data_IF_220717630822
#
_entry.id   IF_220717630822
#
_cell.length_a   1.000
_cell.length_b   1.000
_cell.length_c   1.000
_cell.angle_alpha   90.00
_cell.angle_beta   90.00
_cell.angle_gamma   90.00
#
_symmetry.space_group_name_H-M   'P 1'
#
loop_
_entity.id
_entity.type
_entity.pdbx_description
1 polymer ?
#
# COMPACT_ATOMS: atom_id res chain seq x y z
N UNK A 1 17.03 60.13 27.48
CA UNK A 1 15.68 60.32 27.70
C UNK A 1 15.18 60.41 26.33
N UNK A 2 14.56 59.58 25.47
CA UNK A 2 14.15 59.20 24.49
C UNK A 2 14.71 58.91 23.05
N UNK A 3 15.51 58.00 22.91
CA UNK A 3 16.00 57.36 21.59
C UNK A 3 15.17 57.17 20.16
N UNK A 4 14.51 58.22 19.28
CA UNK A 4 13.92 58.10 17.94
C UNK A 4 14.91 58.57 16.97
N UNK A 5 15.81 58.16 16.55
CA UNK A 5 16.68 58.53 15.08
C UNK A 5 16.02 57.71 14.04
N UNK A 6 14.93 57.84 13.21
CA UNK A 6 14.61 57.49 12.00
C UNK A 6 14.13 56.07 12.18
N UNK A 7 12.75 56.53 11.70
CA UNK A 7 11.63 54.96 11.40
C UNK A 7 11.58 54.69 10.41
N UNK A 8 11.75 53.50 9.62
CA UNK A 8 12.13 53.03 8.35
C UNK A 8 10.86 52.22 8.57
N UNK A 9 9.78 52.72 7.47
CA UNK A 9 9.03 51.68 7.30
C UNK A 9 8.94 51.59 5.55
N UNK A 10 9.19 50.07 5.63
CA UNK A 10 9.66 48.93 4.82
C UNK A 10 8.10 48.81 3.98
N UNK A 11 8.17 49.04 2.85
CA UNK A 11 6.48 48.36 1.84
C UNK A 11 7.33 47.45 1.58
N UNK A 12 7.15 47.04 1.55
CA UNK A 12 7.32 45.52 0.76
C UNK A 12 6.27 45.19 0.08
N UNK A 13 6.48 45.89 -1.69
CA UNK A 13 5.30 45.24 -2.57
C UNK A 13 5.71 44.38 -3.03
N UNK A 14 4.89 43.47 -2.60
CA UNK A 14 4.82 41.97 -3.04
C UNK A 14 3.72 41.82 -3.90
N UNK A 15 3.85 41.23 -5.42
CA UNK A 15 2.76 41.15 -6.21
C UNK A 15 1.67 40.49 -5.59
N UNK A 16 1.18 40.95 -5.24
CA UNK A 16 -0.09 40.34 -4.58
C UNK A 16 -1.32 39.79 -5.55
N UNK A 17 -1.09 40.56 -6.54
CA UNK A 17 -1.78 40.19 -7.75
C UNK A 17 -1.28 38.76 -8.32
N UNK A 18 -0.66 38.47 -8.61
CA UNK A 18 -0.33 37.04 -8.40
C UNK A 18 -0.62 36.03 -8.19
N UNK A 19 0.24 36.14 -6.61
CA UNK A 19 -0.53 35.52 -4.87
C UNK A 19 -1.83 35.39 -5.42
N UNK A 20 -2.67 36.11 -5.69
CA UNK A 20 -4.40 36.41 -5.16
C UNK A 20 -5.25 35.59 -6.79
N UNK A 21 -4.14 35.77 -7.59
CA UNK A 21 -4.63 34.91 -8.96
C UNK A 21 -4.32 33.65 -8.65
N UNK A 22 -3.12 32.95 -8.17
CA UNK A 22 -3.08 31.54 -7.62
C UNK A 22 -3.79 31.32 -6.39
N UNK A 23 -4.35 32.01 -5.91
CA UNK A 23 -5.04 31.87 -4.68
C UNK A 23 -6.47 31.56 -5.47
N UNK A 24 -7.06 32.32 -5.85
CA UNK A 24 -8.30 32.29 -6.73
C UNK A 24 -8.40 31.65 -8.14
N UNK A 25 -7.53 30.63 -8.59
CA UNK A 25 -7.76 29.57 -9.17
C UNK A 25 -7.37 28.54 -8.36
N UNK A 26 -7.00 28.27 -7.60
CA UNK A 26 -7.01 27.54 -6.44
C UNK A 26 -8.48 27.21 -5.58
N UNK A 27 -9.10 28.66 -5.15
CA UNK A 27 -10.40 28.39 -4.89
C UNK A 27 -11.19 28.39 -5.68
N UNK A 28 -10.90 28.50 -7.52
CA UNK A 28 -11.56 28.41 -8.34
C UNK A 28 -11.60 26.75 -8.74
N UNK A 29 -10.46 25.81 -8.29
CA UNK A 29 -9.85 24.76 -8.67
C UNK A 29 -10.72 23.84 -7.95
N UNK A 30 -10.73 24.25 -6.29
CA UNK A 30 -11.41 23.27 -5.38
C UNK A 30 -12.70 23.63 -5.50
N UNK A 31 -13.73 24.75 -5.70
CA UNK A 31 -14.91 25.04 -5.73
C UNK A 31 -15.41 24.24 -6.98
N UNK A 32 -14.37 23.65 -8.21
CA UNK A 32 -14.79 23.23 -9.42
C UNK A 32 -14.84 21.49 -8.73
N UNK A 33 -13.82 21.15 -7.86
CA UNK A 33 -13.72 19.69 -7.28
C UNK A 33 -14.64 19.38 -6.24
N UNK A 34 -15.13 20.75 -5.45
CA UNK A 34 -16.02 20.55 -4.50
C UNK A 34 -17.30 20.37 -5.51
N UNK A 35 -17.78 21.06 -6.51
CA UNK A 35 -18.93 21.02 -7.57
C UNK A 35 -18.87 19.33 -8.12
N UNK A 36 -17.75 18.84 -8.65
CA UNK A 36 -17.90 17.49 -9.27
C UNK A 36 -17.92 16.79 -8.34
N UNK A 37 -17.31 16.94 -7.17
CA UNK A 37 -17.54 15.91 -5.72
C UNK A 37 -19.04 16.00 -5.65
N UNK A 38 -19.60 17.49 -5.52
CA UNK A 38 -21.59 17.45 -4.90
C UNK A 38 -22.11 16.97 -6.19
N UNK A 39 -21.38 16.97 -7.48
CA UNK A 39 -22.59 16.37 -8.61
C UNK A 39 -22.82 15.03 -8.34
N UNK A 40 -21.54 14.39 -8.35
CA UNK A 40 -21.13 12.86 -8.55
C UNK A 40 -21.53 12.25 -6.50
N UNK A 41 -21.32 12.95 -5.83
CA UNK A 41 -22.35 12.65 -4.63
C UNK A 41 -23.61 13.24 -4.66
N UNK A 42 -24.25 14.07 -5.37
CA UNK A 42 -25.29 14.39 -5.04
C UNK A 42 -26.35 12.85 -5.85
N UNK A 43 -25.72 11.80 -7.22
CA UNK A 43 -26.23 10.98 -7.84
C UNK A 43 -26.06 10.22 -7.33
N UNK A 44 -24.86 9.36 -5.95
CA UNK A 44 -24.50 8.12 -5.58
C UNK A 44 -25.51 8.04 -4.17
N UNK A 45 -25.38 9.31 -3.49
CA UNK A 45 -26.17 10.02 -2.49
C UNK A 45 -27.93 10.00 -2.31
N UNK A 46 -28.65 10.18 -4.00
CA UNK A 46 -30.07 9.95 -3.81
C UNK A 46 -30.17 8.55 -4.36
N UNK A 47 -29.73 7.61 -4.47
CA UNK A 47 -29.92 6.01 -4.68
C UNK A 47 -29.59 5.15 -3.85
N UNK A 48 -28.49 5.88 -2.54
CA UNK A 48 -28.51 5.34 -0.88
C UNK A 48 -29.28 6.18 -0.10
N UNK A 49 -29.54 7.36 0.13
CA UNK A 49 -30.35 7.96 0.94
C UNK A 49 -31.51 7.84 1.24
N UNK A 50 -32.32 7.19 0.12
CA UNK A 50 -33.72 7.42 0.34
C UNK A 50 -34.73 7.32 1.50
N UNK A 51 -34.43 6.55 2.45
CA UNK A 51 -34.26 6.18 3.46
C UNK A 51 -33.76 7.08 4.63
N UNK A 52 -32.04 7.74 4.32
CA UNK A 52 -31.44 8.25 5.15
C UNK A 52 -31.09 9.74 5.78
N UNK A 53 -31.98 10.70 5.51
CA UNK A 53 -31.69 12.34 5.07
C UNK A 53 -31.36 12.79 6.35
N UNK A 54 -31.44 12.13 7.35
CA UNK A 54 -30.99 13.34 9.10
C UNK A 54 -29.79 12.53 9.78
N UNK A 55 -29.24 11.74 8.98
CA UNK A 55 -28.21 11.19 9.87
C UNK A 55 -26.76 11.41 8.92
N UNK A 56 -26.40 11.77 8.14
CA UNK A 56 -25.33 12.47 7.71
C UNK A 56 -24.92 14.48 8.22
N UNK A 57 -23.79 14.54 8.88
CA UNK A 57 -23.00 15.81 9.44
C UNK A 57 -22.63 16.57 8.33
N UNK A 58 -21.62 17.54 7.86
CA UNK A 58 -21.01 17.89 7.33
C UNK A 58 -19.57 17.45 7.13
N UNK A 59 -19.15 17.08 8.78
CA UNK A 59 -17.94 16.01 8.48
C UNK A 59 -18.17 14.85 8.52
N UNK A 60 -19.60 14.29 8.56
CA UNK A 60 -19.51 12.91 7.50
C UNK A 60 -19.40 12.68 6.76
N UNK A 61 -19.43 14.16 5.70
CA UNK A 61 -19.46 13.80 4.34
C UNK A 61 -18.07 14.60 3.81
N UNK A 62 -17.41 15.10 4.50
CA UNK A 62 -15.91 15.69 4.40
C UNK A 62 -14.97 14.27 4.89
N UNK A 63 -15.43 13.71 5.91
CA UNK A 63 -14.54 12.42 6.04
C UNK A 63 -14.65 11.20 5.15
N UNK A 64 -15.94 11.08 4.37
CA UNK A 64 -16.31 10.04 3.19
C UNK A 64 -15.73 10.89 1.93
N UNK A 65 -15.58 12.09 1.67
CA UNK A 65 -14.41 12.42 0.43
C UNK A 65 -12.99 12.47 0.87
N UNK A 66 -12.81 12.76 1.95
CA UNK A 66 -11.29 12.07 2.20
C UNK A 66 -10.75 10.89 2.14
N UNK A 67 -12.04 9.94 2.66
CA UNK A 67 -11.19 8.40 3.11
C UNK A 67 -11.79 7.85 0.87
N UNK A 68 -12.37 8.51 0.23
CA UNK A 68 -12.52 7.98 -1.15
C UNK A 68 -10.78 8.77 -1.82
N UNK A 69 -10.31 10.01 -1.09
CA UNK A 69 -9.50 10.51 -2.07
C UNK A 69 -7.83 9.64 -1.63
N UNK A 70 -7.89 9.13 0.08
CA UNK A 70 -7.04 7.95 0.16
C UNK A 70 -7.26 7.18 -0.51
N UNK A 71 -8.35 6.14 -0.28
CA UNK A 71 -8.69 4.46 -1.11
C UNK A 71 -8.18 5.26 -2.52
N UNK A 72 -8.66 5.81 -3.51
CA UNK A 72 -8.15 6.11 -4.84
C UNK A 72 -6.54 5.85 -4.85
N UNK A 73 -6.39 6.97 -4.05
CA UNK A 73 -4.58 7.17 -4.27
C UNK A 73 -4.00 5.83 -3.58
N UNK A 74 -4.46 5.19 -2.68
CA UNK A 74 -3.54 3.48 -2.39
C UNK A 74 -3.96 2.91 -3.11
N UNK A 75 -4.96 2.46 -3.82
CA UNK A 75 -5.36 1.68 -5.06
C UNK A 75 -4.56 1.98 -6.52
N UNK A 76 -4.56 2.87 -6.74
CA UNK A 76 -3.76 3.75 -7.91
C UNK A 76 -2.20 3.86 -7.71
N UNK A 77 -2.25 3.51 -6.37
CA UNK A 77 -0.20 3.08 -6.11
C UNK A 77 0.35 1.62 -5.87
N UNK A 78 -1.19 1.09 -5.32
CA UNK A 78 -1.15 -0.77 -5.69
C UNK A 78 -0.66 -0.97 -7.34
N UNK A 79 -2.25 -0.64 -8.06
CA UNK A 79 -1.50 -0.83 -9.75
C UNK A 79 -0.65 -0.36 -10.20
N UNK A 80 0.20 0.94 -10.03
CA UNK A 80 1.18 1.15 -10.40
C UNK A 80 2.60 0.66 -9.85
N UNK A 81 2.80 0.04 -8.79
CA UNK A 81 3.66 -1.05 -8.02
C UNK A 81 3.50 -2.35 -8.76
N UNK A 82 2.23 -2.72 -8.88
CA UNK A 82 2.17 -3.89 -9.71
C UNK A 82 3.04 -4.32 -11.31
N UNK A 83 2.08 -2.31 -11.99
CA UNK A 83 2.67 -2.57 -13.44
C UNK A 83 4.74 -2.52 -13.72
N UNK A 84 4.73 -1.86 -12.28
CA UNK A 84 6.34 -1.18 -12.35
C UNK A 84 7.12 -2.94 -12.00
N UNK A 85 6.36 -3.73 -11.35
CA UNK A 85 7.06 -4.62 -10.94
C UNK A 85 7.44 -5.87 -11.56
N UNK A 86 5.99 -6.28 -11.92
CA UNK A 86 5.82 -7.31 -13.41
C UNK A 86 5.94 -6.88 -14.69
N UNK A 87 5.57 -5.44 -15.27
CA UNK A 87 5.60 -5.79 -16.29
C UNK A 87 4.94 -6.09 -17.51
N UNK A 88 5.61 -6.88 -18.50
CA UNK A 88 5.18 -7.90 -19.37
C UNK A 88 4.38 -8.77 -18.72
N UNK A 89 4.69 -9.00 -17.38
CA UNK A 89 4.04 -10.08 -16.69
C UNK A 89 3.36 -9.97 -15.66
N UNK A 90 2.69 -9.07 -15.90
CA UNK A 90 1.40 -8.37 -14.98
C UNK A 90 -0.17 -9.39 -15.36
N UNK A 91 0.11 -10.07 -16.59
CA UNK A 91 -1.45 -10.74 -16.57
C UNK A 91 -0.81 -12.37 -15.99
N UNK A 92 0.36 -12.37 -15.48
CA UNK A 92 0.34 -13.43 -15.09
C UNK A 92 0.49 -13.89 -13.62
N UNK A 93 0.98 -12.36 -13.17
CA UNK A 93 1.00 -12.30 -11.54
C UNK A 93 -0.62 -12.27 -11.42
N UNK A 94 -1.53 -11.58 -12.00
CA UNK A 94 -2.69 -11.30 -11.81
C UNK A 94 -3.64 -12.73 -11.75
N UNK A 95 -3.24 -13.26 -12.76
CA UNK A 95 -3.69 -14.88 -12.61
C UNK A 95 -3.41 -15.91 -11.71
N UNK A 96 -2.08 -15.98 -11.17
CA UNK A 96 -1.58 -16.43 -10.21
C UNK A 96 -2.00 -16.12 -8.80
N UNK A 97 -2.11 -14.77 -8.85
CA UNK A 97 -3.00 -14.37 -7.57
C UNK A 97 -4.69 -14.69 -7.33
N UNK A 98 -4.60 -14.84 -8.72
CA UNK A 98 -6.40 -14.84 -8.85
C UNK A 98 -6.79 -16.30 -8.20
N UNK A 99 -5.75 -17.59 -8.93
CA UNK A 99 -5.71 -18.57 -8.71
C UNK A 99 -5.82 -19.14 -6.96
N UNK A 100 -5.11 -18.10 -6.13
CA UNK A 100 -5.38 -18.21 -5.08
C UNK A 100 -6.07 -17.56 -4.27
N UNK A 101 -6.76 -16.43 -4.43
CA UNK A 101 -7.98 -16.25 -4.40
C UNK A 101 -9.12 -17.07 -4.59
N UNK A 102 -9.53 -17.88 -5.93
CA UNK A 102 -10.83 -18.86 -5.93
C UNK A 102 -10.45 -20.04 -5.47
N UNK A 103 -8.73 -20.45 -4.57
CA UNK A 103 -9.00 -21.63 -3.83
C UNK A 103 -9.01 -20.76 -2.14
N UNK A 104 -8.77 -20.07 -1.87
CA UNK A 104 -8.70 -19.52 -0.44
C UNK A 104 -9.81 -18.71 0.06
N UNK A 105 -10.77 -18.05 -0.74
CA UNK A 105 -11.91 -17.04 -0.65
C UNK A 105 -11.27 -15.83 -0.35
N UNK A 106 -10.43 -15.37 -0.72
CA UNK A 106 -9.75 -14.04 -0.38
C UNK A 106 -10.24 -13.12 -1.63
N UNK A 107 -10.63 -11.87 -1.21
CA UNK A 107 -10.53 -11.28 -2.42
C UNK A 107 -9.12 -10.80 -3.20
N UNK A 108 -9.13 -11.57 -4.47
CA UNK A 108 -8.00 -10.96 -4.97
C UNK A 108 -6.62 -9.86 -4.85
N UNK A 109 -7.67 -8.40 -5.36
CA UNK A 109 -7.08 -7.20 -4.84
C UNK A 109 -6.43 -6.91 -3.36
N UNK A 110 -6.28 -8.10 -2.29
CA UNK A 110 -6.06 -8.25 -1.05
C UNK A 110 -4.98 -8.65 -1.41
N UNK A 111 -4.55 -9.92 -2.33
CA UNK A 111 -3.24 -10.51 -2.30
C UNK A 111 -2.49 -9.76 -2.61
N UNK A 112 -2.54 -8.28 -3.94
CA UNK A 112 -2.06 -8.08 -4.82
C UNK A 112 -0.69 -7.09 -4.03
N UNK A 113 -0.66 -6.63 -2.87
CA UNK A 113 0.80 -5.93 -2.44
C UNK A 113 1.32 -6.89 -1.68
N UNK A 114 0.97 -8.19 -1.33
CA UNK A 114 1.63 -9.34 -0.37
C UNK A 114 2.87 -9.63 -1.40
N UNK A 115 1.86 -10.10 -2.77
CA UNK A 115 2.19 -10.93 -3.88
C UNK A 115 3.37 -10.00 -5.11
N UNK A 116 2.82 -8.54 -5.06
CA UNK A 116 3.80 -7.69 -5.42
C UNK A 116 5.00 -7.54 -4.49
N UNK A 117 4.99 -7.34 -3.03
CA UNK A 117 6.27 -7.61 -2.33
C UNK A 117 7.26 -8.81 -2.10
N UNK A 118 6.29 -10.03 -2.56
CA UNK A 118 7.29 -11.25 -2.54
C UNK A 118 7.66 -11.53 -3.31
N UNK A 119 7.32 -11.37 -4.69
CA UNK A 119 7.87 -11.48 -6.33
C UNK A 119 9.00 -10.20 -5.93
N UNK A 120 8.54 -9.34 -5.74
CA UNK A 120 9.52 -8.24 -6.08
C UNK A 120 11.40 -9.06 -5.07
N UNK A 121 10.81 -9.51 -4.12
CA UNK A 121 12.00 -9.79 -2.85
C UNK A 121 12.43 -11.23 -3.69
N UNK A 122 12.05 -12.14 -4.05
CA UNK A 122 12.42 -13.18 -4.31
C UNK A 122 13.31 -12.93 -5.90
N UNK A 123 12.78 -11.72 -6.93
CA UNK A 123 13.72 -10.96 -7.86
C UNK A 123 14.91 -10.67 -7.27
N UNK A 124 15.11 -10.01 -6.50
CA UNK A 124 16.49 -9.70 -5.76
C UNK A 124 17.02 -10.77 -5.02
N UNK A 125 16.72 -11.92 -5.49
CA UNK A 125 17.45 -13.05 -4.83
C UNK A 125 18.37 -13.99 -5.80
N UNK A 126 18.52 -13.44 -6.53
CA UNK A 126 18.59 -14.05 -8.46
C UNK A 126 17.70 -15.02 -9.14
N UNK A 127 16.41 -14.84 -8.48
CA UNK A 127 15.50 -15.70 -9.57
C UNK A 127 15.10 -15.13 -10.29
N UNK A 128 15.01 -16.40 -11.61
CA UNK A 128 14.08 -15.86 -12.75
C UNK A 128 12.98 -15.09 -12.53
N UNK A 129 12.15 -14.98 -13.54
CA UNK A 129 10.82 -14.35 -12.99
C UNK A 129 9.35 -15.71 -12.90
N UNK A 130 10.00 -16.42 -13.69
CA UNK A 130 9.18 -18.02 -13.48
C UNK A 130 9.27 -18.39 -12.29
N UNK A 131 10.17 -19.01 -11.65
CA UNK A 131 10.62 -19.53 -10.19
C UNK A 131 9.89 -18.45 -9.14
N UNK A 132 10.10 -16.49 -9.12
CA UNK A 132 9.34 -15.86 -8.58
C UNK A 132 8.23 -15.69 -8.65
N UNK A 133 7.34 -15.85 -9.82
CA UNK A 133 6.04 -16.29 -10.16
C UNK A 133 5.29 -17.09 -9.29
N UNK A 134 6.47 -18.20 -9.23
CA UNK A 134 5.90 -19.88 -8.57
C UNK A 134 5.94 -19.63 -6.92
N UNK A 135 7.09 -19.25 -6.88
CA UNK A 135 7.35 -18.57 -5.42
C UNK A 135 6.47 -17.32 -4.74
N UNK A 136 5.74 -16.72 -5.33
CA UNK A 136 4.56 -15.91 -4.78
C UNK A 136 3.55 -16.30 -4.94
N UNK A 137 3.46 -17.02 -6.12
CA UNK A 137 1.96 -17.83 -5.83
C UNK A 137 1.62 -18.78 -4.71
N UNK A 138 2.53 -20.09 -4.24
CA UNK A 138 2.91 -20.71 -3.48
C UNK A 138 2.75 -20.02 -1.84
N UNK A 139 3.95 -18.93 -1.98
CA UNK A 139 3.48 -17.66 -0.57
C UNK A 139 2.55 -17.61 -0.14
N UNK A 140 2.01 -16.94 -1.01
CA UNK A 140 0.65 -16.24 -1.18
C UNK A 140 -0.73 -17.32 -0.25
N UNK A 141 -0.76 -18.56 -0.78
CA UNK A 141 -1.61 -19.81 -0.87
C UNK A 141 -1.33 -20.50 0.70
N UNK A 142 0.10 -20.43 0.98
CA UNK A 142 0.88 -21.04 2.62
C UNK A 142 0.55 -19.96 3.52
N UNK A 143 0.58 -18.90 2.98
CA UNK A 143 0.15 -17.31 3.77
C UNK A 143 -1.23 -17.57 4.55
N UNK A 144 -2.09 -17.40 3.21
CA UNK A 144 -3.46 -17.67 3.30
C UNK A 144 -4.20 -19.08 4.39
N UNK A 145 -3.81 -20.06 4.12
CA UNK A 145 -3.58 -21.43 4.59
C UNK A 145 -3.28 -21.11 6.59
N UNK A 146 -2.06 -20.14 6.73
CA UNK A 146 -1.60 -20.41 7.75
C UNK A 146 -2.20 -19.04 8.52
N UNK A 147 -2.93 -18.01 7.63
CA UNK A 147 -3.98 -17.08 8.32
C UNK A 147 -5.02 -17.63 8.79
N UNK A 148 -5.92 -18.21 7.88
CA UNK A 148 -7.12 -19.05 8.46
C UNK A 148 -6.70 -19.97 9.52
N UNK A 149 -5.74 -20.67 9.60
CA UNK A 149 -5.75 -21.64 11.00
C UNK A 149 -5.37 -20.97 12.36
N UNK A 150 -4.09 -20.08 11.86
CA UNK A 150 -4.06 -19.33 13.26
C UNK A 150 -4.87 -18.15 13.89
N UNK A 151 -5.97 -17.88 13.10
CA UNK A 151 -6.74 -16.78 13.23
C UNK A 151 -6.28 -15.91 13.35
N UNK A 152 -5.34 -15.27 12.33
CA UNK A 152 -4.37 -13.83 12.07
C UNK A 152 -4.91 -13.64 10.67
N UNK A 153 -5.04 -11.93 10.81
CA UNK A 153 -4.76 -11.28 9.33
C UNK A 153 -3.65 -11.87 8.01
N UNK A 154 -4.45 -12.17 6.89
CA UNK A 154 -3.57 -12.06 5.77
C UNK A 154 -2.49 -11.11 6.00
N UNK A 155 -2.32 -10.10 6.08
CA UNK A 155 -1.35 -9.35 6.09
C UNK A 155 -0.20 -9.46 6.93
N UNK A 156 -0.74 -9.64 8.44
CA UNK A 156 0.49 -9.94 9.27
C UNK A 156 1.19 -10.84 9.30
N UNK A 157 0.42 -12.22 8.88
CA UNK A 157 0.94 -13.68 8.24
C UNK A 157 2.19 -13.05 7.09
N UNK A 158 1.26 -12.53 6.30
CA UNK A 158 2.72 -12.07 5.30
C UNK A 158 3.96 -11.38 5.66
N UNK A 159 3.66 -10.29 6.46
CA UNK A 159 4.61 -9.96 7.25
C UNK A 159 5.30 -10.96 7.63
N UNK A 160 5.16 -12.01 9.01
CA UNK A 160 5.89 -12.93 9.47
C UNK A 160 6.29 -13.73 8.08
N UNK A 161 6.06 -14.17 7.19
CA UNK A 161 6.24 -15.25 6.23
C UNK A 161 7.71 -14.36 5.68
N UNK A 162 6.98 -12.97 5.14
CA UNK A 162 8.73 -12.39 4.29
C UNK A 162 9.95 -11.93 5.29
N UNK A 163 9.25 -11.66 6.64
CA UNK A 163 10.78 -11.38 7.93
C UNK A 163 11.27 -13.19 7.70
N UNK A 164 10.69 -13.85 7.66
CA UNK A 164 11.05 -15.32 7.94
C UNK A 164 11.44 -15.60 6.59
N UNK A 165 11.10 -15.27 5.66
CA UNK A 165 11.99 -15.82 4.21
C UNK A 165 13.16 -14.51 3.91
N UNK A 166 13.33 -13.33 4.80
CA UNK A 166 15.01 -12.83 5.14
C UNK A 166 15.62 -13.36 5.51
N UNK A 167 15.51 -14.39 6.38
CA UNK A 167 16.60 -15.22 7.61
C UNK A 167 15.85 -14.59 9.03
N UNK A 168 15.08 -14.01 9.30
CA UNK A 168 14.63 -13.61 10.43
C UNK A 168 13.97 -14.98 11.41
N UNK A 169 14.62 -15.68 12.42
CA UNK A 169 13.77 -17.09 12.45
C UNK A 169 13.58 -16.62 14.14
N UNK A 170 13.62 -15.48 14.60
CA UNK A 170 13.02 -15.14 16.01
C UNK A 170 11.51 -15.34 16.29
N UNK A 171 10.40 -15.03 15.70
CA UNK A 171 9.44 -15.77 15.26
C UNK A 171 9.02 -16.92 14.71
N UNK A 172 9.84 -17.55 14.30
CA UNK A 172 9.13 -18.87 13.35
C UNK A 172 8.03 -19.90 14.00
N UNK A 173 7.59 -19.47 15.26
CA UNK A 173 6.29 -20.24 15.79
C UNK A 173 5.24 -19.42 15.29
N UNK A 174 4.97 -18.42 14.89
CA UNK A 174 4.27 -17.39 14.25
C UNK A 174 3.68 -18.14 12.81
N UNK A 175 4.66 -19.22 12.48
CA UNK A 175 4.37 -19.79 11.65
C UNK A 175 4.46 -21.48 11.31
N UNK A 176 3.75 -21.44 12.49
CA UNK A 176 3.35 -23.02 12.94
C UNK A 176 5.12 -23.98 13.03
N UNK A 177 6.20 -23.42 13.20
CA UNK A 177 7.59 -24.28 12.57
C UNK A 177 8.37 -23.73 13.43
N UNK A 178 9.39 -24.98 14.02
CA UNK A 178 10.48 -24.61 14.51
C UNK A 178 12.25 -24.61 13.96
N UNK A 179 12.46 -23.29 13.09
CA UNK A 179 13.41 -22.82 12.60
C UNK A 179 15.07 -22.81 12.84
N UNK A 180 15.27 -24.28 13.27
CA UNK A 180 16.33 -24.36 14.50
C UNK A 180 17.63 -24.47 12.71
N UNK A 181 19.14 -24.31 13.14
CA UNK A 181 20.03 -24.77 12.32
C UNK A 181 20.10 -26.20 11.65
N UNK A 182 19.50 -27.10 12.49
CA UNK A 182 19.43 -28.66 12.03
C UNK A 182 18.16 -28.80 11.04
N UNK A 183 17.00 -28.20 11.56
CA UNK A 183 16.04 -28.50 11.10
C UNK A 183 15.51 -27.75 9.44
N UNK A 184 16.82 -26.38 9.31
CA UNK A 184 17.13 -25.93 7.84
C UNK A 184 17.94 -26.86 7.06
N UNK A 185 18.87 -27.36 7.80
CA UNK A 185 20.11 -28.59 7.27
C UNK A 185 19.36 -29.50 6.89
N UNK A 186 18.45 -30.10 7.62
CA UNK A 186 17.33 -31.35 6.97
C UNK A 186 16.57 -30.95 5.87
N UNK A 187 15.90 -30.00 5.70
CA UNK A 187 15.21 -29.37 4.67
C UNK A 187 16.15 -29.16 3.51
N UNK A 188 17.12 -28.42 3.57
CA UNK A 188 18.29 -28.38 2.56
C UNK A 188 18.48 -29.61 2.17
N UNK A 189 19.37 -30.36 2.84
CA UNK A 189 19.79 -31.42 2.02
C UNK A 189 18.81 -32.54 1.59
N UNK A 190 17.63 -32.63 2.29
CA UNK A 190 16.20 -33.38 1.23
C UNK A 190 15.99 -32.46 0.08
N UNK A 191 16.20 -31.15 -0.18
CA UNK A 191 16.01 -30.65 -1.15
C UNK A 191 16.86 -30.57 -2.35
N UNK A 192 18.10 -30.26 -1.99
CA UNK A 192 19.37 -29.92 -2.53
C UNK A 192 20.69 -30.73 -2.30
N UNK A 193 20.74 -31.88 -1.87
CA UNK A 193 22.16 -32.24 -0.90
C UNK A 193 22.88 -31.80 -0.19
N UNK A 194 22.45 -30.63 0.00
CA UNK A 194 23.79 -29.69 0.50
C UNK A 194 22.94 -29.07 1.95
N UNK A 195 24.65 -28.47 2.76
CA UNK A 195 23.86 -27.86 4.04
C UNK A 195 23.20 -26.35 3.75
N UNK A 196 22.88 -26.23 4.45
CA UNK A 196 21.85 -24.60 3.85
C UNK A 196 22.85 -23.64 3.80
N UNK A 197 23.66 -23.42 4.60
CA UNK A 197 24.57 -22.53 4.17
C UNK A 197 25.50 -22.71 2.76
N UNK A 198 25.40 -23.41 2.33
CA UNK A 198 26.19 -23.67 1.02
C UNK A 198 25.13 -23.57 -0.33
N UNK A 199 23.54 -23.33 0.36
CA UNK A 199 22.74 -23.03 -0.92
C UNK A 199 22.49 -21.53 -1.47
N UNK A 200 22.28 -21.61 -2.59
CA UNK A 200 22.61 -19.84 -3.36
C UNK A 200 21.48 -19.32 -2.54
N UNK A 201 21.04 -18.12 -2.85
CA UNK A 201 20.22 -17.07 -1.91
C UNK A 201 18.81 -17.44 -2.16
N UNK A 202 18.26 -17.84 -3.52
CA UNK A 202 17.15 -18.42 -4.08
C UNK A 202 16.84 -19.81 -3.21
N UNK A 203 17.77 -20.39 -3.12
CA UNK A 203 17.91 -22.13 -2.72
C UNK A 203 17.68 -22.27 -1.40
N UNK A 204 17.81 -20.93 -0.47
CA UNK A 204 17.43 -20.91 0.87
C UNK A 204 16.03 -20.39 1.47
N UNK A 205 15.43 -19.30 0.07
CA UNK A 205 14.53 -19.35 0.00
C UNK A 205 13.28 -19.87 -0.04
N UNK A 206 13.20 -21.17 -0.85
CA UNK A 206 12.58 -21.42 -1.67
C UNK A 206 12.53 -22.90 -0.45
N UNK A 207 13.66 -23.36 0.21
CA UNK A 207 14.00 -23.92 1.37
C UNK A 207 13.33 -23.50 2.34
N UNK A 208 13.17 -22.06 2.87
CA UNK A 208 12.42 -21.65 4.28
C UNK A 208 10.98 -21.92 4.01
N UNK A 209 10.83 -21.12 2.45
CA UNK A 209 8.91 -21.67 1.92
C UNK A 209 8.68 -23.02 2.38
N UNK A 210 9.30 -24.18 1.53
CA UNK A 210 9.09 -25.62 1.51
C UNK A 210 8.56 -25.82 3.20
N UNK A 211 10.08 -25.41 3.60
CA UNK A 211 9.41 -25.73 5.37
C UNK A 211 8.07 -25.10 6.14
N UNK A 212 7.99 -23.64 5.54
CA UNK A 212 6.67 -22.99 6.21
C UNK A 212 5.26 -24.15 5.53
N UNK A 213 5.27 -24.38 4.08
CA UNK A 213 4.56 -25.73 3.44
C UNK A 213 4.01 -26.66 4.14
N UNK A 214 5.34 -27.55 4.55
CA UNK A 214 5.35 -28.65 4.96
C UNK A 214 5.27 -28.64 6.54
N UNK A 215 5.00 -27.68 7.46
CA UNK A 215 4.69 -27.03 8.59
C UNK A 215 2.96 -26.90 8.48
N UNK A 216 2.66 -26.14 7.52
CA UNK A 216 1.23 -26.18 7.10
C UNK A 216 0.43 -27.47 7.13
N UNK A 217 1.19 -28.36 6.45
CA UNK A 217 0.66 -29.87 5.75
C UNK A 217 0.48 -30.86 6.99
N UNK A 218 1.64 -30.73 7.81
CA UNK A 218 2.03 -31.81 9.36
C UNK A 218 0.38 -31.21 10.25
N UNK A 219 0.56 -29.61 10.58
CA UNK A 219 -0.28 -28.90 11.53
C UNK A 219 -1.95 -29.46 11.05
N UNK A 220 -2.50 -29.56 10.00
CA UNK A 220 -3.00 -29.59 8.58
C UNK A 220 -4.09 -28.47 8.54
N UNK A 221 -3.23 -27.17 8.78
CA UNK A 221 -3.06 -25.72 8.56
C UNK A 221 -3.47 -25.66 6.48
N UNK A 222 -3.13 -26.43 5.88
CA UNK A 222 -2.81 -26.98 4.39
C UNK A 222 -4.55 -26.90 4.19
N UNK A 223 -4.89 -26.06 2.86
CA UNK A 223 -6.16 -25.54 2.39
C UNK A 223 -7.34 -25.21 3.67
N UNK A 224 -6.66 -24.48 4.75
CA UNK A 224 -7.60 -24.01 5.78
C UNK A 224 -8.17 -22.70 5.23
N UNK A 225 -7.66 -22.63 4.66
CA UNK A 225 -8.51 -20.96 3.75
C UNK A 225 -9.46 -21.20 3.05
N UNK A 226 -9.53 -22.35 2.10
CA UNK A 226 -10.86 -23.17 1.33
C UNK A 226 -11.81 -23.23 2.39
N UNK A 227 -11.28 -23.59 4.00
CA UNK A 227 -12.59 -24.32 4.38
C UNK A 227 -13.13 -23.44 5.22
N UNK A 228 -12.29 -22.44 5.47
CA UNK A 228 -13.19 -21.47 6.44
C UNK A 228 -13.20 -19.91 5.38
N UNK A 229 -13.43 -19.86 4.34
CA UNK A 229 -13.60 -19.17 3.39
C UNK A 229 -14.35 -18.38 4.34
N UNK A 230 -15.70 -18.76 4.71
CA UNK A 230 -16.73 -17.87 5.43
C UNK A 230 -16.62 -16.97 6.60
N UNK A 231 -15.06 -17.89 7.48
CA UNK A 231 -14.71 -17.23 8.62
C UNK A 231 -14.28 -15.78 8.62
N UNK A 232 -14.88 -15.60 10.07
CA UNK A 232 -14.81 -14.05 9.97
C UNK A 232 -13.63 -13.44 9.67
N UNK A 233 -12.69 -13.21 10.05
CA UNK A 233 -11.46 -12.33 9.51
C UNK A 233 -11.35 -12.32 7.87
N UNK A 234 -11.36 -13.28 7.17
CA UNK A 234 -11.42 -13.53 5.83
C UNK A 234 -12.71 -12.60 4.94
N UNK A 235 -13.71 -12.67 5.72
CA UNK A 235 -14.88 -11.79 5.38
C UNK A 235 -14.97 -10.49 5.91
N UNK A 236 -14.54 -10.37 6.95
CA UNK A 236 -14.31 -8.99 7.38
C UNK A 236 -13.46 -8.44 6.53
N UNK A 237 -12.11 -8.91 6.68
CA UNK A 237 -11.06 -8.84 5.74
C UNK A 237 -11.48 -8.36 4.04
N UNK A 238 -12.28 -8.97 3.41
CA UNK A 238 -12.90 -9.00 2.37
C UNK A 238 -13.70 -7.95 2.12
N UNK A 239 -14.36 -7.51 3.06
CA UNK A 239 -15.11 -6.45 3.15
C UNK A 239 -14.62 -5.18 3.08
N UNK A 240 -13.83 -4.98 3.77
CA UNK A 240 -12.97 -3.98 4.36
C UNK A 240 -12.24 -3.53 3.12
N UNK A 241 -11.74 -4.54 2.06
CA UNK A 241 -10.82 -4.36 0.79
C UNK A 241 -12.15 -3.99 -0.41
N UNK A 242 -13.23 -4.48 -0.13
CA UNK A 242 -14.19 -4.26 -1.22
C UNK A 242 -14.76 -2.69 -0.78
N UNK A 243 -15.20 -2.59 -0.08
CA UNK A 243 -15.27 -1.34 0.74
C UNK A 243 -14.19 -0.54 0.01
N UNK A 244 -13.00 -0.88 0.55
CA UNK A 244 -11.49 0.20 -0.28
C UNK A 244 -11.60 0.64 -1.52
N UNK A 245 -11.77 -0.49 -2.34
CA UNK A 245 -12.25 -0.45 -3.95
C UNK A 245 -13.23 0.34 -3.84
N UNK A 246 -14.63 0.08 -3.54
CA UNK A 246 -15.46 1.13 -3.86
C UNK A 246 -15.26 2.69 -3.82
N UNK A 247 -14.51 2.88 -2.11
CA UNK A 247 -13.80 4.43 -2.14
C UNK A 247 -13.53 4.75 -3.31
N UNK A 248 -12.18 3.99 -3.79
CA UNK A 248 -11.31 3.73 -4.82
C UNK A 248 -11.74 4.64 -6.26
N UNK A 249 -12.76 3.75 -6.37
CA UNK A 249 -13.88 4.07 -7.58
C UNK A 249 -14.50 5.36 -7.80
N UNK A 250 -15.17 5.34 -6.95
CA UNK A 250 -16.02 7.14 -6.48
C UNK A 250 -14.94 8.07 -6.82
N UNK A 251 -13.87 7.63 -5.58
CA UNK A 251 -12.71 8.75 -5.76
C UNK A 251 -11.99 8.99 -6.70
N UNK A 252 -11.85 8.23 -7.76
CA UNK A 252 -10.89 8.56 -8.89
C UNK A 252 -11.15 9.57 -9.71
N UNK A 253 -12.13 9.68 -9.40
CA UNK A 253 -12.29 11.39 -10.37
C UNK A 253 -11.89 12.73 -9.51
N UNK A 254 -12.35 12.33 -8.36
CA UNK A 254 -11.93 13.14 -6.91
C UNK A 254 -10.66 13.58 -6.62
N UNK A 255 -9.97 12.37 -6.96
CA UNK A 255 -8.57 12.09 -6.69
C UNK A 255 -7.65 13.13 -8.33
N UNK A 256 -7.87 12.52 -9.40
CA UNK A 256 -7.48 13.53 -10.35
C UNK A 256 -7.24 14.68 -9.75
N UNK A 257 -8.12 15.86 -9.56
CA UNK A 257 -8.62 16.87 -9.09
C UNK A 257 -7.56 17.35 -7.88
N UNK A 258 -7.85 16.36 -7.10
CA UNK A 258 -6.85 16.88 -5.92
C UNK A 258 -5.52 16.41 -6.09
N UNK A 259 -4.79 15.48 -7.02
CA UNK A 259 -3.18 15.46 -7.29
C UNK A 259 -2.99 16.69 -7.26
N UNK A 260 -3.56 17.13 -9.07
CA UNK A 260 -3.44 18.15 -9.24
C UNK A 260 -3.88 19.64 -8.29
N UNK A 261 -3.71 19.39 -7.23
CA UNK A 261 -3.92 20.65 -6.26
C UNK A 261 -2.96 20.24 -5.59
N UNK A 262 -2.35 19.11 -5.08
CA UNK A 262 -1.43 19.02 -4.36
C UNK A 262 0.28 19.14 -5.31
N UNK A 263 -0.53 18.72 -6.19
CA UNK A 263 1.31 19.00 -7.25
C UNK A 263 1.38 20.27 -7.30
N UNK A 264 0.47 21.23 -7.45
CA UNK A 264 0.30 22.88 -7.97
C UNK A 264 0.88 23.48 -6.22
N UNK A 265 0.28 22.79 -5.10
CA UNK A 265 0.75 22.76 -3.58
C UNK A 265 2.22 23.00 -3.39
N UNK A 266 2.75 21.29 -3.57
CA UNK A 266 4.51 21.18 -3.77
C UNK A 266 5.07 21.45 -4.53
N UNK A 267 4.53 22.46 -5.87
CA UNK A 267 5.43 22.94 -7.04
C UNK A 267 5.41 24.71 -6.10
N UNK A 268 4.15 25.14 -5.23
CA UNK A 268 4.51 26.54 -4.58
C UNK A 268 5.30 26.77 -3.53
N UNK A 269 5.35 25.44 -2.94
CA UNK A 269 6.17 25.12 -1.87
C UNK A 269 7.77 25.33 -2.34
N UNK A 270 8.24 24.63 -3.08
CA UNK A 270 9.21 24.95 -3.91
C UNK A 270 9.85 25.94 -3.92
N UNK A 271 9.11 26.68 -5.11
CA UNK A 271 9.06 28.01 -5.34
C UNK A 271 9.56 29.04 -4.35
N UNK A 272 8.46 28.61 -2.83
CA UNK A 272 8.77 29.46 -2.19
C UNK A 272 10.18 29.01 -1.63
N UNK A 273 10.43 27.84 -1.01
CA UNK A 273 11.96 27.58 -0.81
C UNK A 273 12.65 27.62 -1.39
N UNK A 274 12.97 27.95 -2.85
CA UNK A 274 14.00 28.57 -3.49
C UNK A 274 13.95 29.77 -3.32
N UNK A 275 12.89 30.83 -2.91
CA UNK A 275 13.53 32.39 -2.55
C UNK A 275 13.14 32.27 -1.82
N UNK A 276 12.93 31.72 -0.38
CA UNK A 276 13.80 31.75 0.40
C UNK A 276 15.15 31.37 1.05
N UNK A 277 15.84 30.61 -0.15
CA UNK A 277 17.06 29.75 -0.10
C UNK A 277 18.00 31.49 -1.42
N UNK A 278 17.48 32.03 -1.72
CA UNK A 278 17.64 33.19 -2.50
C UNK A 278 17.73 34.80 -1.37
N UNK A 279 17.50 34.62 -0.75
CA UNK A 279 16.53 35.55 -0.10
C UNK A 279 17.79 35.21 1.69
N UNK A 280 18.16 34.26 1.29
CA UNK A 280 19.31 33.69 3.03
C UNK A 280 20.53 33.64 2.47
N UNK A 281 20.75 33.26 0.90
CA UNK A 281 22.16 34.01 0.45
C UNK A 281 22.32 35.83 0.35
N UNK A 282 21.81 35.75 0.21
CA UNK A 282 21.97 37.31 -0.04
C UNK A 282 22.28 38.16 1.18
N UNK A 283 21.72 37.12 2.01
CA UNK A 283 21.70 38.06 3.53
C UNK A 283 23.24 37.48 3.82
N UNK A 284 23.14 35.98 3.91
CA UNK A 284 24.78 35.98 4.14
C UNK A 284 25.84 36.40 3.26
N UNK A 285 25.71 37.07 2.09
CA UNK A 285 26.64 37.99 1.33
C UNK A 285 26.68 39.16 1.79
N UNK A 286 25.26 39.63 2.71
CA UNK A 286 25.71 41.10 3.09
C UNK A 286 26.33 41.39 5.05
N UNK A 287 26.06 40.13 5.36
CA UNK A 287 26.40 40.25 6.53
C UNK A 287 27.34 38.58 7.20
N UNK A 288 27.81 38.46 6.07
CA UNK A 288 29.31 36.87 6.16
C UNK A 288 30.56 37.95 6.01
#
# INVERSE_FOLDING_TARGET
MSDIVGQIALELNLDSSKFRKSLKNLNKTADNAAKSMKSSFSGAFKKIAGAAAAAFSAAAVIKFGKDCVESAASVNAANSQLEQTFGDLQGSAEAAMKRVADSSGIVQSRLQGVGTSIYAFAKTTGMDSANALSMMEEALQVTADSAAYYDRSLEDTAESLKSFLKGNYENDAALGLSCTETTRNTAANKLYGKSFQDLSESQKQLTLLQMVKDANQLSGAMGQAAREADGWENVTGNLKEAWNQLLAVIGQPILQAATVIVQNLTSAIQTLTEYAKMASNALSEMFG
#
